data_IF_833620905837
#
_entry.id   IF_833620905837
#
_cell.length_a   1.000
_cell.length_b   1.000
_cell.length_c   1.000
_cell.angle_alpha   90.00
_cell.angle_beta   90.00
_cell.angle_gamma   90.00
#
_symmetry.space_group_name_H-M   'P 1'
#
loop_
_entity.id
_entity.type
_entity.pdbx_description
1 polymer ?
#
# COMPACT_ATOMS: atom_id res chain seq x y z
N UNK A 1 13.24 7.51 -18.86
CA UNK A 1 12.21 6.80 -18.27
C UNK A 1 11.66 6.07 -19.25
N UNK A 2 12.46 5.03 -18.90
CA UNK A 2 12.66 3.83 -19.58
C UNK A 2 11.64 2.77 -19.82
N UNK A 3 10.58 2.45 -18.66
CA UNK A 3 9.27 2.06 -18.48
C UNK A 3 8.23 3.16 -19.03
N UNK A 4 8.91 4.04 -19.30
CA UNK A 4 7.43 4.84 -19.88
C UNK A 4 7.40 4.58 -21.41
N UNK A 5 8.74 4.74 -22.04
CA UNK A 5 9.12 4.49 -23.39
C UNK A 5 8.70 2.72 -23.52
N UNK A 6 8.75 1.80 -22.73
CA UNK A 6 8.93 0.32 -22.90
C UNK A 6 7.01 -0.24 -22.96
N UNK A 7 6.24 0.91 -22.21
CA UNK A 7 4.61 0.92 -21.79
C UNK A 7 4.25 1.40 -23.25
N UNK A 8 4.65 2.48 -23.77
CA UNK A 8 4.25 2.82 -25.11
C UNK A 8 4.34 2.15 -26.65
N UNK A 9 5.49 1.57 -26.07
CA UNK A 9 6.09 0.30 -27.52
C UNK A 9 4.97 -0.98 -27.20
N UNK A 10 5.22 -1.40 -26.00
CA UNK A 10 3.95 -2.71 -25.84
C UNK A 10 3.00 -2.64 -26.11
N UNK A 11 2.15 -1.51 -25.98
CA UNK A 11 0.17 -1.17 -26.29
C UNK A 11 0.42 -0.11 -27.43
N UNK A 12 1.87 -0.10 -28.34
CA UNK A 12 1.41 0.79 -30.26
C UNK A 12 1.26 1.88 -29.66
N UNK A 13 1.18 2.93 -28.42
CA UNK A 13 1.22 4.11 -28.56
C UNK A 13 2.00 5.09 -28.62
N UNK A 14 2.92 4.82 -29.99
CA UNK A 14 3.30 5.82 -30.25
C UNK A 14 3.45 6.91 -31.02
N UNK A 15 2.06 6.86 -31.65
CA UNK A 15 1.29 8.71 -32.11
C UNK A 15 0.23 8.88 -31.06
N UNK A 16 0.05 9.73 -30.67
CA UNK A 16 -0.85 10.62 -29.47
C UNK A 16 -2.58 10.45 -30.89
N UNK A 17 -2.62 9.54 -29.66
CA UNK A 17 -4.50 9.00 -30.23
C UNK A 17 -5.70 9.46 -28.91
N UNK A 18 -5.43 11.11 -28.54
CA UNK A 18 -6.34 11.24 -27.40
C UNK A 18 -7.56 10.15 -26.68
N UNK A 19 -8.30 10.28 -27.43
CA UNK A 19 -9.84 9.05 -27.03
C UNK A 19 -9.16 7.80 -26.70
N UNK A 20 -8.70 6.89 -27.65
CA UNK A 20 -7.71 5.56 -27.31
C UNK A 20 -7.11 5.72 -25.84
N UNK A 21 -6.38 6.45 -25.72
CA UNK A 21 -4.98 6.63 -24.25
C UNK A 21 -5.96 7.06 -23.36
N UNK A 22 -7.33 8.02 -23.64
CA UNK A 22 -7.59 8.19 -22.31
C UNK A 22 -8.72 6.68 -21.46
N UNK A 23 -9.40 6.23 -23.00
CA UNK A 23 -10.14 5.05 -22.77
C UNK A 23 -9.20 4.08 -21.90
N UNK A 24 -8.13 3.82 -22.36
CA UNK A 24 -6.88 3.05 -22.04
C UNK A 24 -6.30 3.37 -20.37
N UNK A 25 -6.20 4.53 -19.93
CA UNK A 25 -5.98 5.13 -18.82
C UNK A 25 -7.08 5.07 -18.00
N UNK A 26 -8.52 4.90 -17.90
CA UNK A 26 -9.61 4.22 -17.18
C UNK A 26 -9.70 2.85 -17.08
N UNK A 27 -9.56 2.29 -18.18
CA UNK A 27 -9.07 0.95 -17.73
C UNK A 27 -8.31 0.47 -16.98
N UNK A 28 -6.89 0.95 -17.27
CA UNK A 28 -6.00 1.01 -16.54
C UNK A 28 -6.02 1.00 -15.16
N UNK A 29 -6.70 2.50 -14.49
CA UNK A 29 -7.03 2.53 -13.24
C UNK A 29 -8.39 1.69 -12.72
N UNK A 30 -9.04 1.43 -13.22
CA UNK A 30 -9.57 0.32 -12.86
C UNK A 30 -9.26 -1.28 -12.43
N UNK A 31 -8.34 -1.46 -13.67
CA UNK A 31 -7.32 -2.39 -13.23
C UNK A 31 -6.21 -2.41 -11.53
N UNK A 32 -5.80 -1.54 -11.87
CA UNK A 32 -4.91 -0.97 -10.03
C UNK A 32 -5.60 -1.04 -9.16
N UNK A 33 -7.17 -0.29 -9.31
CA UNK A 33 -8.26 -0.54 -7.94
C UNK A 33 -8.46 -1.87 -7.51
N UNK A 34 -8.80 -2.90 -9.02
CA UNK A 34 -8.43 -4.26 -8.23
C UNK A 34 -7.35 -5.28 -7.74
N UNK A 35 -6.56 -4.92 -8.66
CA UNK A 35 -5.35 -5.23 -7.90
C UNK A 35 -4.95 -5.06 -6.68
N UNK A 36 -5.26 -3.68 -6.14
CA UNK A 36 -5.21 -2.99 -4.68
C UNK A 36 -5.91 -3.71 -4.05
N UNK A 37 -7.20 -3.58 -4.45
CA UNK A 37 -8.46 -4.42 -3.65
C UNK A 37 -7.96 -5.78 -2.80
N UNK A 38 -7.38 -6.40 -3.93
CA UNK A 38 -7.06 -8.12 -3.74
C UNK A 38 -5.72 -7.39 -3.00
N UNK A 39 -4.61 -7.10 -3.35
CA UNK A 39 -3.67 -6.97 -2.32
C UNK A 39 -4.16 -7.06 -0.70
N UNK A 40 -5.40 -5.64 -0.77
CA UNK A 40 -5.51 -5.40 0.50
C UNK A 40 -6.03 -6.75 1.38
N UNK A 41 -7.26 -7.08 0.28
CA UNK A 41 -7.49 -8.41 0.84
C UNK A 41 -6.88 -9.67 1.71
N UNK A 42 -6.13 -9.62 0.98
CA UNK A 42 -4.86 -10.57 1.14
C UNK A 42 -3.93 -10.27 2.74
N UNK A 43 -3.50 -8.98 2.65
CA UNK A 43 -2.78 -8.52 3.52
C UNK A 43 -4.16 -8.57 4.93
N UNK A 44 -4.94 -8.37 4.55
CA UNK A 44 -6.29 -8.48 5.65
C UNK A 44 -6.30 -9.84 6.39
N UNK A 45 -5.98 -10.67 5.84
CA UNK A 45 -5.92 -12.30 5.93
C UNK A 45 -7.51 -12.70 5.41
N UNK A 46 -7.68 -12.54 4.97
CA UNK A 46 -9.17 -12.57 4.03
C UNK A 46 -10.06 -12.63 4.49
N UNK A 47 -9.94 -11.70 5.62
CA UNK A 47 -11.45 -12.13 6.00
C UNK A 47 -12.77 -11.07 5.82
N UNK A 48 -13.90 -11.50 5.20
CA UNK A 48 -15.10 -10.73 5.26
C UNK A 48 -15.27 -9.43 5.64
N UNK A 49 -14.83 -9.11 6.84
CA UNK A 49 -15.32 -8.27 7.64
C UNK A 49 -14.63 -7.06 7.21
N UNK A 50 -13.36 -6.78 6.18
CA UNK A 50 -12.13 -6.30 5.55
C UNK A 50 -13.07 -5.64 4.31
N UNK A 51 -14.40 -6.17 4.15
CA UNK A 51 -14.90 -6.41 2.49
C UNK A 51 -14.52 -4.92 2.23
N UNK A 52 -15.46 -4.10 3.25
CA UNK A 52 -15.61 -2.44 2.79
C UNK A 52 -14.69 -1.74 2.96
N UNK A 53 -13.59 -2.33 4.08
CA UNK A 53 -12.60 -1.78 3.85
C UNK A 53 -11.52 -1.96 2.51
N UNK A 54 -11.42 -3.17 1.88
CA UNK A 54 -10.84 -3.29 0.54
C UNK A 54 -11.27 -2.60 -0.97
N UNK A 55 -12.86 -2.27 -0.40
CA UNK A 55 -13.42 -1.62 -1.59
C UNK A 55 -13.50 -0.24 -1.44
N UNK A 56 -13.63 0.57 -0.52
CA UNK A 56 -13.48 1.93 -0.32
C UNK A 56 -12.22 2.62 -0.61
N UNK A 57 -11.01 1.85 0.47
CA UNK A 57 -9.65 2.53 0.16
C UNK A 57 -9.32 2.72 -1.47
N UNK A 58 -9.26 1.76 -2.41
CA UNK A 58 -9.43 1.71 -4.09
C UNK A 58 -9.79 3.38 -4.54
N UNK A 59 -11.12 3.17 -4.24
CA UNK A 59 -12.55 4.09 -4.68
C UNK A 59 -11.62 5.47 -4.71
N UNK A 60 -11.52 5.92 -2.94
CA UNK A 60 -11.18 6.75 -2.46
C UNK A 60 -9.90 7.22 -2.73
N UNK A 61 -8.68 6.65 -3.13
CA UNK A 61 -7.68 6.73 -3.76
C UNK A 61 -7.75 7.56 -5.46
N UNK A 62 -8.52 6.84 -6.07
CA UNK A 62 -8.41 6.90 -6.96
C UNK A 62 -9.21 8.51 -7.70
N UNK A 63 -9.85 8.80 -6.95
CA UNK A 63 -10.43 10.02 -6.76
C UNK A 63 -9.63 10.87 -6.51
N UNK A 64 -8.60 10.51 -5.79
CA UNK A 64 -7.97 11.88 -5.41
C UNK A 64 -7.22 13.40 -6.33
N UNK A 65 -7.47 14.25 -5.86
CA UNK A 65 -7.65 15.59 -6.66
C UNK A 65 -6.14 15.64 -7.72
N UNK A 66 -5.45 14.89 -7.06
CA UNK A 66 -3.56 14.83 -7.71
C UNK A 66 -4.27 14.47 -9.19
N UNK A 67 -4.77 13.52 -8.81
CA UNK A 67 -4.86 12.62 -10.34
C UNK A 67 -5.66 14.04 -11.60
N UNK A 68 -6.42 14.44 -11.16
CA UNK A 68 -6.92 15.78 -12.63
C UNK A 68 -5.53 16.52 -13.18
N UNK A 69 -4.73 17.00 -12.13
CA UNK A 69 -3.39 17.60 -12.92
C UNK A 69 -2.60 16.26 -14.15
N UNK A 70 -2.62 15.00 -13.11
CA UNK A 70 -1.55 13.83 -13.70
C UNK A 70 -2.36 13.55 -15.35
N UNK A 71 -3.81 13.93 -15.36
CA UNK A 71 -4.32 13.43 -16.52
C UNK A 71 -4.32 14.42 -17.43
N UNK A 72 -4.32 15.77 -17.54
CA UNK A 72 -3.73 17.04 -18.30
C UNK A 72 -2.73 16.30 -19.30
N UNK A 73 -1.72 15.51 -18.53
CA UNK A 73 -0.55 15.02 -18.90
C UNK A 73 -0.83 14.16 -19.75
N UNK A 74 -1.63 13.84 -21.43
CA UNK A 74 -2.40 13.05 -22.34
C UNK A 74 -1.19 11.93 -22.43
N UNK A 75 -0.29 12.35 -23.15
CA UNK A 75 1.10 11.35 -23.64
C UNK A 75 1.35 10.54 -22.46
N UNK A 76 1.31 10.90 -21.17
CA UNK A 76 2.01 10.15 -19.85
C UNK A 76 0.82 9.32 -19.19
N UNK A 77 -0.61 10.09 -19.20
CA UNK A 77 -1.66 9.49 -17.93
C UNK A 77 -1.67 7.92 -18.40
N UNK A 78 -2.03 7.20 -19.48
CA UNK A 78 -2.23 5.90 -19.55
C UNK A 78 -1.12 4.94 -18.65
N UNK A 79 0.49 5.16 -19.55
CA UNK A 79 1.26 4.81 -18.43
C UNK A 79 1.76 4.88 -17.54
N UNK A 80 1.35 6.10 -16.60
CA UNK A 80 1.30 6.56 -14.97
C UNK A 80 0.09 5.27 -14.61
N UNK A 81 -1.04 5.02 -14.68
CA UNK A 81 -1.91 4.52 -14.47
C UNK A 81 -1.85 3.11 -14.53
N UNK A 82 -1.47 2.79 -15.58
CA UNK A 82 -0.75 1.62 -15.71
C UNK A 82 0.26 0.85 -14.37
N UNK A 83 1.01 1.69 -14.44
CA UNK A 83 2.29 1.38 -13.65
C UNK A 83 2.13 1.67 -12.05
N UNK A 84 0.69 2.45 -11.79
CA UNK A 84 0.00 2.21 -10.80
C UNK A 84 -0.26 0.66 -10.09
N UNK A 85 -0.59 0.39 -11.34
CA UNK A 85 -1.48 -0.75 -11.06
C UNK A 85 -0.15 -2.02 -11.06
N UNK A 86 0.83 -1.64 -11.78
CA UNK A 86 2.46 -2.52 -11.78
C UNK A 86 3.13 -2.29 -10.20
N UNK A 87 2.57 -1.07 -9.71
CA UNK A 87 3.41 -1.06 -8.43
C UNK A 87 2.71 -1.60 -7.46
N UNK A 88 1.41 -1.22 -7.18
CA UNK A 88 0.87 -2.60 -6.54
C UNK A 88 1.00 -3.82 -6.59
N UNK A 89 0.82 -4.61 -7.83
CA UNK A 89 1.22 -5.72 -8.14
C UNK A 89 2.64 -6.33 -7.24
N UNK A 90 3.44 -5.93 -7.96
CA UNK A 90 5.09 -5.93 -7.07
C UNK A 90 4.85 -5.95 -5.93
N UNK A 91 4.89 -4.80 -4.98
CA UNK A 91 4.42 -4.92 -3.60
C UNK A 91 3.97 -6.29 -3.02
N UNK A 92 2.82 -6.05 -3.51
CA UNK A 92 1.89 -7.63 -3.23
C UNK A 92 2.78 -8.57 -3.49
N UNK A 93 3.16 -8.99 -4.75
CA UNK A 93 4.09 -10.00 -5.07
C UNK A 93 5.04 -10.42 -4.38
N UNK A 94 6.40 -9.26 -4.09
CA UNK A 94 7.18 -9.19 -2.77
C UNK A 94 7.18 -9.64 -1.31
N UNK A 95 5.54 -8.92 -1.04
CA UNK A 95 5.30 -9.75 0.31
C UNK A 95 4.75 -11.14 0.27
N UNK A 96 4.54 -11.83 -0.70
CA UNK A 96 4.31 -13.09 -0.53
C UNK A 96 5.30 -13.81 -0.59
N UNK A 97 6.47 -13.26 -1.31
CA UNK A 97 7.60 -13.76 -1.18
C UNK A 97 8.12 -13.78 0.40
N UNK A 98 7.84 -12.53 0.49
CA UNK A 98 8.55 -12.08 2.44
C UNK A 98 8.01 -12.58 3.67
N UNK A 99 6.64 -12.99 3.70
CA UNK A 99 5.47 -13.12 4.17
C UNK A 99 5.09 -14.95 4.82
N UNK A 100 5.11 -14.87 3.16
CA UNK A 100 4.25 -16.41 3.00
C UNK A 100 5.64 -17.13 2.28
N UNK A 101 6.80 -16.76 2.67
CA UNK A 101 7.80 -17.70 2.10
C UNK A 101 7.45 -18.11 0.38
N UNK A 102 6.89 -17.81 -0.05
CA UNK A 102 6.87 -18.23 -1.04
C UNK A 102 7.96 -18.47 -2.15
N UNK A 103 7.64 -18.90 -3.45
CA UNK A 103 8.73 -19.25 -3.76
C UNK A 103 9.77 -18.04 -4.51
N UNK A 104 10.63 -18.24 -4.92
CA UNK A 104 11.53 -17.03 -5.53
C UNK A 104 11.11 -16.25 -6.74
N UNK A 105 10.41 -16.91 -7.12
CA UNK A 105 9.43 -16.17 -9.07
C UNK A 105 8.69 -15.00 -8.08
N UNK A 106 8.05 -14.87 -7.06
CA UNK A 106 7.55 -13.97 -6.57
C UNK A 106 8.33 -13.07 -6.31
N UNK A 107 9.33 -13.23 -5.81
CA UNK A 107 10.45 -12.04 -5.55
C UNK A 107 10.89 -11.56 -7.09
N UNK A 108 10.98 -12.46 -8.00
CA UNK A 108 11.61 -11.90 -9.39
C UNK A 108 10.40 -11.06 -9.98
N UNK A 109 9.21 -11.72 -10.01
CA UNK A 109 7.99 -10.86 -10.40
C UNK A 109 8.21 -9.70 -9.82
N UNK A 110 7.60 -9.15 -8.31
CA UNK A 110 8.09 -8.08 -7.53
C UNK A 110 8.76 -7.30 -8.19
N UNK A 111 10.36 -8.01 -7.96
CA UNK A 111 11.30 -6.53 -8.85
C UNK A 111 11.29 -6.30 -10.07
N UNK A 112 10.77 -7.01 -10.93
CA UNK A 112 10.79 -6.75 -12.32
C UNK A 112 9.50 -5.88 -12.22
N UNK A 113 8.40 -5.68 -11.92
CA UNK A 113 7.51 -5.15 -11.96
C UNK A 113 7.36 -3.83 -11.05
N UNK A 114 8.23 -3.75 -10.32
CA UNK A 114 8.53 -2.55 -9.48
C UNK A 114 9.60 -1.59 -10.19
N UNK A 115 10.44 -2.26 -10.39
CA UNK A 115 11.56 -2.01 -11.48
C UNK A 115 11.04 -1.07 -12.48
N UNK A 116 9.69 -1.62 -13.33
CA UNK A 116 9.63 -0.80 -14.18
C UNK A 116 8.29 0.22 -13.85
N UNK A 117 7.32 0.19 -13.06
CA UNK A 117 6.71 1.10 -12.34
C UNK A 117 7.50 2.35 -12.13
N UNK A 118 8.68 2.31 -11.18
CA UNK A 118 9.90 3.22 -11.39
C UNK A 118 10.10 3.74 -12.51
N UNK A 119 10.29 2.99 -13.49
CA UNK A 119 11.00 3.45 -14.50
C UNK A 119 9.87 4.42 -15.22
N UNK A 120 8.59 4.26 -15.40
CA UNK A 120 7.77 4.62 -16.00
C UNK A 120 7.85 6.34 -15.48
N UNK A 121 7.37 6.32 -13.81
CA UNK A 121 7.59 7.53 -13.16
C UNK A 121 7.76 7.63 -11.64
N UNK A 122 8.97 8.01 -11.68
CA UNK A 122 9.78 7.41 -10.33
C UNK A 122 8.83 7.83 -8.90
N UNK A 123 7.66 8.60 -8.99
CA UNK A 123 7.18 9.07 -7.49
C UNK A 123 6.46 7.60 -7.57
N UNK A 124 6.38 6.52 -7.90
CA UNK A 124 5.84 5.41 -7.87
C UNK A 124 6.82 4.20 -7.10
N UNK A 125 8.23 4.70 -6.78
CA UNK A 125 8.97 4.25 -6.17
C UNK A 125 8.63 4.53 -4.31
N UNK A 126 8.09 5.52 -4.35
CA UNK A 126 7.38 6.44 -3.26
C UNK A 126 6.12 5.69 -2.88
N UNK A 127 5.38 5.79 -3.64
CA UNK A 127 3.80 4.84 -3.70
C UNK A 127 4.13 3.31 -3.58
N UNK A 128 5.06 2.75 -4.04
CA UNK A 128 5.72 1.19 -3.60
C UNK A 128 6.26 1.32 -1.85
N UNK A 129 7.46 2.31 -1.54
CA UNK A 129 7.35 2.41 0.06
C UNK A 129 6.20 2.64 0.53
N UNK A 130 4.87 3.29 0.63
CA UNK A 130 3.99 3.55 1.15
C UNK A 130 3.40 2.61 1.32
N UNK A 131 2.46 1.60 -0.07
CA UNK A 131 2.47 0.24 0.33
C UNK A 131 2.68 -0.52 0.72
N UNK A 132 4.36 -0.77 1.38
CA UNK A 132 4.95 -1.31 2.17
C UNK A 132 4.67 -1.24 2.94
N UNK A 133 4.63 0.03 4.06
CA UNK A 133 4.46 -0.14 5.04
C UNK A 133 2.96 0.00 5.38
N UNK A 134 1.86 0.26 4.75
CA UNK A 134 0.48 0.07 4.85
C UNK A 134 0.27 -1.23 5.13
N UNK A 135 0.46 -2.37 4.19
CA UNK A 135 0.88 -3.91 4.07
C UNK A 135 1.44 -4.52 5.27
N UNK A 136 2.54 -4.03 5.61
CA UNK A 136 3.29 -3.96 7.18
C UNK A 136 2.58 -3.83 8.05
N UNK A 137 1.70 -3.04 8.48
CA UNK A 137 1.45 -2.62 9.24
C UNK A 137 -0.24 -3.66 9.31
N UNK A 138 -0.99 -3.65 8.23
CA UNK A 138 -1.92 -4.64 8.51
C UNK A 138 -1.64 -5.64 8.89
N UNK A 139 -0.71 -6.33 8.13
CA UNK A 139 -0.26 -7.57 8.44
C UNK A 139 0.39 -7.86 9.84
N UNK A 140 0.88 -6.98 10.61
CA UNK A 140 1.59 -7.00 11.94
C UNK A 140 0.29 -6.67 12.88
N UNK A 141 -0.63 -6.07 12.57
CA UNK A 141 -2.34 -5.43 13.36
C UNK A 141 -2.97 -6.75 13.05
N UNK A 142 -3.13 -7.05 12.33
CA UNK A 142 -4.23 -8.16 11.74
C UNK A 142 -4.00 -9.61 11.97
N UNK A 143 -2.77 -10.22 11.21
CA UNK A 143 -2.41 -11.54 11.46
C UNK A 143 -2.49 -12.18 12.68
N UNK A 144 -3.72 -13.55 12.54
CA UNK A 144 -3.45 -14.61 13.63
C UNK A 144 -2.16 -15.11 13.84
N UNK A 145 -1.65 -15.57 14.98
CA UNK A 145 -0.36 -16.45 15.64
C UNK A 145 1.35 -15.44 15.39
N UNK A 146 1.98 -16.37 16.41
CA UNK A 146 3.69 -16.01 16.00
C UNK A 146 4.04 -15.84 14.94
N UNK A 147 4.45 -14.69 14.36
CA UNK A 147 5.50 -14.72 13.14
C UNK A 147 6.75 -14.25 13.48
N UNK A 148 7.41 -14.32 12.99
CA UNK A 148 8.79 -13.60 12.75
C UNK A 148 8.64 -11.29 12.37
N UNK A 149 8.42 -11.45 12.98
CA UNK A 149 8.05 -9.81 12.29
C UNK A 149 8.74 -9.24 11.69
N UNK A 150 9.72 -8.71 12.83
CA UNK A 150 11.16 -7.71 12.11
C UNK A 150 11.72 -8.82 11.14
N UNK A 151 11.73 -9.76 10.64
CA UNK A 151 12.37 -10.95 9.77
C UNK A 151 11.90 -10.54 8.14
N UNK A 152 10.46 -10.27 8.77
CA UNK A 152 9.46 -10.41 7.32
C UNK A 152 9.69 -9.18 6.99
N UNK A 153 9.81 -7.99 7.84
CA UNK A 153 9.95 -6.79 7.48
C UNK A 153 11.65 -6.34 6.83
N UNK A 154 12.47 -6.99 7.44
CA UNK A 154 13.90 -6.88 6.41
C UNK A 154 13.65 -7.47 5.31
N UNK A 155 13.17 -8.93 5.31
CA UNK A 155 12.87 -9.29 3.91
C UNK A 155 12.27 -8.10 3.06
N UNK A 156 10.90 -7.19 3.37
CA UNK A 156 10.47 -6.51 2.36
C UNK A 156 11.09 -5.21 1.96
N UNK A 157 12.18 -4.83 2.96
CA UNK A 157 12.96 -4.06 2.73
C UNK A 157 13.98 -4.27 2.16
N UNK A 158 15.00 -5.54 1.87
CA UNK A 158 15.70 -5.95 1.52
C UNK A 158 14.84 -6.02 -0.39
N UNK A 159 13.75 -6.26 -0.72
CA UNK A 159 13.08 -6.91 -1.65
C UNK A 159 13.34 -5.28 -2.34
N UNK A 160 12.84 -4.55 -1.87
CA UNK A 160 12.61 -2.79 -2.28
C UNK A 160 13.41 -2.53 -2.94
N UNK A 161 14.88 -2.32 -1.88
CA UNK A 161 16.32 -2.42 -2.13
C UNK A 161 16.83 -3.15 -3.60
N UNK A 162 16.20 -4.40 -3.83
CA UNK A 162 16.42 -5.11 -4.88
C UNK A 162 15.74 -4.41 -6.07
N UNK A 163 14.88 -3.89 -6.10
CA UNK A 163 14.10 -3.10 -7.23
C UNK A 163 14.72 -1.87 -7.12
N UNK A 164 15.08 -1.18 -6.39
CA UNK A 164 16.04 0.07 -6.74
C UNK A 164 17.08 0.03 -7.04
N UNK A 165 18.03 -0.85 -7.15
CA UNK A 165 18.46 -1.57 -7.69
C UNK A 165 18.80 -2.09 -8.67
N UNK A 166 17.70 -2.81 -9.15
CA UNK A 166 17.59 -2.77 -10.78
C UNK A 166 16.93 -1.60 -11.19
N UNK A 167 16.11 -0.71 -10.94
CA UNK A 167 15.98 0.27 -11.36
C UNK A 167 16.87 1.31 -11.36
N UNK A 168 17.73 1.47 -10.53
CA UNK A 168 19.42 2.11 -11.17
C UNK A 168 19.81 1.65 -12.19
N UNK A 169 20.45 0.37 -12.23
CA UNK A 169 21.52 -0.15 -13.29
C UNK A 169 20.29 -0.20 -14.69
N UNK A 170 19.24 -0.49 -14.68
CA UNK A 170 18.73 -0.40 -15.78
C UNK A 170 18.40 0.79 -16.59
N UNK A 171 18.27 2.45 -16.00
CA UNK A 171 18.27 3.85 -15.88
C UNK A 171 19.73 3.67 -16.39
N UNK A 172 20.98 3.49 -15.96
CA UNK A 172 22.47 3.80 -15.81
C UNK A 172 22.57 3.27 -17.52
N UNK A 173 22.07 1.93 -17.56
CA UNK A 173 22.51 1.06 -18.93
C UNK A 173 21.60 2.06 -19.92
N UNK A 174 20.47 2.46 -19.74
CA UNK A 174 19.45 3.27 -20.83
C UNK A 174 20.23 4.45 -21.47
N UNK A 175 20.93 5.11 -20.14
CA UNK A 175 21.66 6.46 -20.37
C UNK A 175 22.79 6.43 -21.21
N UNK A 176 23.46 5.25 -20.79
CA UNK A 176 24.70 4.91 -21.50
C UNK A 176 24.41 4.46 -23.25
N UNK A 177 23.10 3.73 -23.39
CA UNK A 177 23.30 3.41 -24.65
C UNK A 177 22.53 4.53 -25.66
N UNK A 178 21.34 5.77 -24.90
CA UNK A 178 21.13 6.54 -25.55
C UNK A 178 21.52 8.08 -25.59
N UNK A 179 22.55 8.18 -24.72
CA UNK A 179 23.48 9.50 -24.64
C UNK A 179 22.53 10.17 -23.99
N UNK A 180 21.12 10.31 -23.30
CA UNK A 180 20.33 11.16 -23.09
C UNK A 180 20.28 11.40 -21.67
N UNK A 181 20.75 12.61 -21.41
CA UNK A 181 20.79 13.59 -20.47
C UNK A 181 19.58 14.38 -20.31
N UNK A 182 19.31 14.26 -19.11
CA UNK A 182 17.43 15.03 -18.46
C UNK A 182 18.28 15.87 -17.16
N UNK A 183 18.54 17.19 -17.75
CA UNK A 183 18.90 18.17 -16.45
C UNK A 183 17.56 18.48 -15.62
N UNK A 184 16.40 18.06 -16.34
CA UNK A 184 15.12 17.90 -14.97
C UNK A 184 15.11 16.94 -14.10
N UNK A 185 15.34 15.66 -13.92
CA UNK A 185 15.32 15.08 -13.79
C UNK A 185 16.64 14.92 -12.16
N UNK A 186 17.60 15.58 -12.74
CA UNK A 186 18.70 15.87 -11.67
C UNK A 186 18.71 17.10 -10.70
N UNK A 187 17.85 18.42 -11.88
CA UNK A 187 17.41 19.44 -10.85
C UNK A 187 15.88 19.31 -9.65
N UNK A 188 15.90 17.78 -9.82
CA UNK A 188 14.75 17.72 -8.60
C UNK A 188 15.08 17.03 -7.23
N UNK A 189 16.52 17.13 -7.36
CA UNK A 189 17.11 16.58 -6.32
C UNK A 189 17.91 17.64 -5.49
N UNK A 190 17.35 18.08 -4.23
CA UNK A 190 17.72 19.46 -3.82
C UNK A 190 18.52 19.24 -2.66
N UNK A 191 19.38 17.94 -2.04
CA UNK A 191 20.06 17.49 -1.14
C UNK A 191 20.99 18.05 -0.91
N UNK A 192 21.87 18.72 -2.84
CA UNK A 192 23.11 19.33 -2.51
C UNK A 192 23.08 20.78 -2.30
N UNK A 193 22.08 21.26 -1.76
CA UNK A 193 22.23 23.03 -1.55
C UNK A 193 22.07 22.84 0.47
N UNK A 194 22.48 21.75 1.04
CA UNK A 194 22.70 21.58 2.28
C UNK A 194 21.83 21.12 3.07
N UNK A 195 21.97 20.18 4.33
CA UNK A 195 20.67 19.66 5.29
C UNK A 195 19.53 20.85 5.88
N UNK A 196 20.04 21.88 6.01
CA UNK A 196 19.17 22.96 6.36
C UNK A 196 18.25 23.38 5.66
N UNK A 197 18.88 23.35 4.68
CA UNK A 197 18.01 23.99 3.68
C UNK A 197 16.98 23.04 3.27
N UNK A 198 16.86 21.89 3.02
CA UNK A 198 16.45 20.54 2.51
C UNK A 198 15.46 20.46 3.85
N UNK A 199 15.68 20.45 4.88
CA UNK A 199 14.93 20.23 6.14
C UNK A 199 13.92 21.57 6.26
N UNK A 200 14.41 22.50 6.17
CA UNK A 200 13.36 23.87 6.02
C UNK A 200 12.93 23.46 5.06
N UNK A 201 12.36 23.54 3.87
CA UNK A 201 11.60 22.88 2.53
C UNK A 201 10.86 21.63 3.43
N UNK A 202 11.38 20.62 3.77
CA UNK A 202 10.53 19.30 4.39
C UNK A 202 9.66 19.75 5.26
N UNK A 203 9.81 20.53 6.14
CA UNK A 203 8.85 20.74 7.57
C UNK A 203 8.14 22.06 7.11
N UNK A 204 8.41 22.82 6.13
CA UNK A 204 7.25 23.91 5.13
C UNK A 204 6.31 23.18 4.72
N UNK A 205 6.45 22.24 3.79
CA UNK A 205 6.05 21.27 3.00
C UNK A 205 4.93 20.31 4.05
N UNK A 206 5.22 19.63 5.04
CA UNK A 206 4.75 18.92 6.26
C UNK A 206 3.66 19.73 6.59
N UNK A 207 3.84 21.26 7.12
CA UNK A 207 2.82 22.29 7.37
C UNK A 207 2.01 22.65 6.41
N UNK A 208 2.53 22.63 5.17
CA UNK A 208 1.38 23.29 4.22
C UNK A 208 0.22 22.20 4.00
N UNK A 209 1.11 20.74 3.96
CA UNK A 209 0.05 19.57 3.90
C UNK A 209 -1.23 19.64 5.44
N UNK A 210 -0.55 19.28 6.36
CA UNK A 210 -1.13 19.36 7.58
C UNK A 210 -1.99 20.40 8.01
N UNK A 211 -1.83 21.64 7.06
CA UNK A 211 -2.73 23.13 7.45
C UNK A 211 -3.63 23.02 6.22
N UNK A 212 -3.76 22.17 5.23
CA UNK A 212 -4.29 21.75 3.85
C UNK A 212 -4.37 22.89 3.27
N UNK A 213 -3.23 23.49 3.29
CA UNK A 213 -3.09 25.12 2.21
C UNK A 213 -2.67 24.70 0.57
N UNK A 214 -3.04 23.29 0.39
CA UNK A 214 -2.20 22.34 -1.04
C UNK A 214 -3.05 21.09 -0.49
N UNK A 215 -3.60 20.75 -2.68
CA UNK A 215 -3.72 19.54 -2.53
C UNK A 215 -5.17 19.42 -2.47
N UNK A 216 -6.06 19.31 -1.00
CA UNK A 216 -7.30 19.45 -1.28
C UNK A 216 -8.11 20.46 -0.89
N UNK A 217 -7.35 21.82 -0.30
CA UNK A 217 -7.49 22.97 0.32
C UNK A 217 -8.73 22.97 1.39
N UNK A 218 -8.80 21.85 2.42
CA UNK A 218 -9.33 21.48 3.17
C UNK A 218 -8.80 21.27 4.40
N UNK A 219 -9.35 21.58 5.37
CA UNK A 219 -8.71 21.73 7.02
C UNK A 219 -8.72 19.93 7.68
N UNK A 220 -9.71 19.36 6.77
CA UNK A 220 -9.69 18.13 7.63
C UNK A 220 -8.20 17.10 7.74
N UNK A 221 -7.26 17.39 6.92
CA UNK A 221 -6.32 16.74 6.96
C UNK A 221 -5.68 15.79 8.03
N UNK A 222 -5.33 16.60 8.94
CA UNK A 222 -4.65 16.87 10.21
C UNK A 222 -5.73 15.92 11.01
N UNK A 223 -6.63 16.78 11.72
CA UNK A 223 -7.96 15.56 12.09
C UNK A 223 -7.95 14.72 11.94
N UNK A 224 -8.53 14.14 10.61
CA UNK A 224 -8.27 12.82 9.82
C UNK A 224 -6.89 12.16 10.61
N UNK A 225 -6.02 12.60 10.36
CA UNK A 225 -4.89 12.01 10.90
C UNK A 225 -4.74 11.40 12.10
N UNK A 226 -4.81 12.97 13.38
CA UNK A 226 -5.17 12.35 14.97
C UNK A 226 -6.13 11.54 14.96
N UNK A 227 -7.13 11.33 14.57
CA UNK A 227 -8.22 10.29 14.37
C UNK A 227 -7.89 8.92 13.95
N UNK A 228 -6.98 8.51 13.23
CA UNK A 228 -6.70 7.38 12.38
C UNK A 228 -5.68 7.26 13.82
N UNK A 229 -4.43 7.96 14.05
CA UNK A 229 -3.16 7.59 14.94
C UNK A 229 -3.92 7.53 16.04
N UNK A 230 -4.62 8.02 16.77
CA UNK A 230 -5.17 7.48 17.92
C UNK A 230 -6.01 6.10 18.06
N UNK A 231 -6.92 6.03 16.90
CA UNK A 231 -7.52 4.90 16.73
C UNK A 231 -6.69 3.77 16.37
N UNK A 232 -5.35 3.95 15.55
CA UNK A 232 -4.82 2.49 15.30
C UNK A 232 -3.37 2.72 16.60
N UNK A 233 -3.64 3.37 16.99
CA UNK A 233 -2.47 3.42 18.64
C UNK A 233 -3.29 2.62 19.72
N UNK A 234 -4.59 2.92 19.50
CA UNK A 234 -5.08 2.41 20.80
C UNK A 234 -5.36 0.79 20.29
N UNK A 235 -5.66 0.39 19.03
CA UNK A 235 -5.48 -1.05 18.94
C UNK A 235 -4.10 -1.58 18.68
N UNK A 236 -2.99 -1.01 18.79
CA UNK A 236 -1.55 -1.78 19.02
C UNK A 236 -1.51 -1.82 20.29
N UNK A 237 -1.78 -1.20 21.41
CA UNK A 237 -1.81 -1.10 22.70
C UNK A 237 -2.73 -2.54 23.03
N UNK A 238 -3.95 -2.78 22.93
CA UNK A 238 -4.49 -3.99 22.73
C UNK A 238 -4.10 -4.80 22.26
N UNK A 239 -3.04 -5.29 21.51
CA UNK A 239 -2.86 -6.11 20.43
C UNK A 239 -2.29 -6.93 21.23
N UNK A 240 -2.75 -8.63 21.36
CA UNK A 240 -1.89 -9.61 22.02
C UNK A 240 -0.84 -9.73 21.11
N UNK A 241 0.14 -10.90 21.82
CA UNK A 241 1.36 -11.28 21.96
C UNK A 241 2.71 -10.18 22.30
N UNK A 242 3.94 -10.82 21.82
CA UNK A 242 5.04 -10.18 21.95
C UNK A 242 5.40 -8.38 21.70
N UNK A 243 6.26 -8.32 23.00
CA UNK A 243 7.02 -6.60 22.81
C UNK A 243 7.62 -5.90 21.11
N UNK A 244 8.15 -7.43 20.96
CA UNK A 244 8.58 -7.25 19.00
C UNK A 244 7.14 -6.96 18.38
N UNK A 245 6.12 -7.97 18.60
CA UNK A 245 5.02 -7.21 17.33
C UNK A 245 4.26 -5.76 18.04
N UNK A 246 4.37 -5.98 18.93
CA UNK A 246 3.62 -4.21 19.49
C UNK A 246 4.49 -2.79 18.56
N UNK A 247 6.02 -3.43 18.85
CA UNK A 247 7.25 -1.97 18.49
C UNK A 247 7.46 -2.07 17.03
N UNK A 248 7.15 -3.12 16.28
CA UNK A 248 6.98 -3.90 14.64
C UNK A 248 5.88 -2.04 14.14
N UNK A 249 4.84 -2.78 14.94
CA UNK A 249 3.01 -2.25 14.77
C UNK A 249 3.24 -0.67 15.32
N UNK A 250 4.04 -0.27 16.26
CA UNK A 250 4.18 1.46 16.53
C UNK A 250 5.13 1.88 14.74
N UNK A 251 6.40 1.23 14.47
CA UNK A 251 7.28 1.74 13.72
C UNK A 251 6.17 2.10 12.43
N UNK A 252 5.71 0.71 12.00
CA UNK A 252 4.60 0.73 10.83
C UNK A 252 3.27 2.24 11.13
N UNK A 253 2.72 2.19 11.74
CA UNK A 253 2.11 3.43 12.41
C UNK A 253 2.87 5.00 12.20
N UNK A 254 3.83 4.93 12.31
CA UNK A 254 4.44 6.17 12.21
C UNK A 254 4.78 6.10 10.51
N UNK A 255 5.28 5.02 10.03
CA UNK A 255 5.24 4.82 8.62
C UNK A 255 4.71 5.31 7.73
N UNK A 256 3.48 4.67 7.72
CA UNK A 256 2.57 5.28 7.32
C UNK A 256 1.55 6.31 7.01
N UNK A 257 1.95 7.03 8.15
CA UNK A 257 1.91 8.55 9.15
C UNK A 257 2.47 9.55 8.23
N UNK A 258 3.65 9.02 8.06
CA UNK A 258 4.88 9.69 7.30
C UNK A 258 4.58 9.57 5.81
N UNK A 259 4.01 8.52 5.43
CA UNK A 259 3.82 7.89 3.92
C UNK A 259 3.83 9.46 2.95
N UNK A 260 2.96 10.31 3.37
CA UNK A 260 2.32 11.24 2.37
C UNK A 260 3.88 12.58 1.97
N UNK A 261 4.95 12.30 2.85
CA UNK A 261 6.22 12.64 2.78
C UNK A 261 7.23 12.32 1.79
N UNK A 262 7.53 11.21 1.99
CA UNK A 262 8.19 10.28 1.09
C UNK A 262 8.82 11.10 0.28
N UNK A 263 8.06 10.91 -0.73
CA UNK A 263 8.86 12.01 -2.07
C UNK A 263 9.21 13.12 -1.75
N UNK A 264 8.84 14.24 -0.94
CA UNK A 264 9.79 15.16 -0.23
C UNK A 264 10.78 15.25 0.03
N UNK A 265 10.85 14.05 1.35
CA UNK A 265 12.27 13.80 2.15
C UNK A 265 12.67 13.07 0.93
N UNK A 266 12.43 12.16 -0.26
CA UNK A 266 13.78 12.02 -1.32
C UNK A 266 14.55 13.04 -1.90
N UNK A 267 13.83 13.70 -1.96
CA UNK A 267 14.21 14.63 -3.08
C UNK A 267 14.56 16.26 -2.48
N UNK A 268 14.48 16.02 -1.33
CA UNK A 268 14.74 17.61 -0.35
C UNK A 268 13.85 18.67 -0.79
N UNK A 269 12.97 18.53 -1.20
CA UNK A 269 11.92 19.54 -1.89
C UNK A 269 10.31 19.18 -1.61
N UNK A 270 10.13 20.67 -1.91
CA UNK A 270 8.19 20.36 -2.40
C UNK A 270 8.19 19.80 -3.49
N UNK A 271 6.78 18.92 -3.63
CA UNK A 271 6.69 18.27 -5.12
C UNK A 271 5.53 19.00 -5.35
N UNK A 272 5.23 19.07 -7.10
CA UNK A 272 4.37 19.33 -7.36
C UNK A 272 3.11 18.47 -7.39
N UNK A 273 1.55 19.11 -7.29
CA UNK A 273 0.49 18.24 -7.02
C UNK A 273 0.32 16.83 -7.61
N UNK A 274 0.29 16.56 -9.29
CA UNK A 274 0.78 15.86 -9.75
C UNK A 274 1.60 14.46 -9.63
N UNK A 275 2.58 15.28 -8.36
CA UNK A 275 3.59 14.42 -8.17
C UNK A 275 3.53 13.53 -6.76
N UNK A 276 2.11 14.22 -5.91
CA UNK A 276 2.07 14.03 -4.84
C UNK A 276 0.59 12.69 -4.48
N UNK A 277 0.76 11.38 -5.60
CA UNK A 277 0.03 10.37 -5.49
C UNK A 277 0.24 9.73 -4.08
N UNK A 278 0.63 9.60 -3.32
CA UNK A 278 1.43 9.12 -2.46
C UNK A 278 0.16 9.50 -0.92
N UNK A 279 -0.03 10.99 -1.06
CA UNK A 279 -0.74 11.70 0.19
C UNK A 279 -2.36 11.31 -0.56
N UNK A 280 -3.26 10.89 -1.69
CA UNK A 280 -4.38 10.52 -1.67
C UNK A 280 -4.06 9.41 -1.39
N UNK A 281 -3.64 8.66 -1.55
CA UNK A 281 -3.81 6.88 -1.13
C UNK A 281 -3.07 6.83 0.43
N UNK A 282 -2.46 7.74 0.72
CA UNK A 282 -2.37 7.93 2.53
C UNK A 282 -3.89 8.27 3.36
N UNK A 283 -4.11 9.28 2.63
CA UNK A 283 -5.63 10.03 3.23
C UNK A 283 -6.78 8.93 3.07
N UNK A 284 -6.71 8.22 1.44
CA UNK A 284 -7.69 6.75 1.98
C UNK A 284 -7.32 5.73 2.42
N UNK A 285 -6.14 6.06 3.10
CA UNK A 285 -5.93 4.66 3.93
C UNK A 285 -6.38 5.10 5.38
N UNK A 286 -6.02 6.36 5.89
CA UNK A 286 -6.51 6.94 7.24
C UNK A 286 -7.92 6.57 7.22
N UNK A 287 -8.78 7.40 5.99
CA UNK A 287 -10.09 7.20 6.81
C UNK A 287 -10.75 5.68 6.28
N UNK A 288 -10.09 5.00 5.50
CA UNK A 288 -10.71 3.53 5.26
C UNK A 288 -10.12 2.37 6.52
N UNK A 289 -8.77 3.31 6.97
CA UNK A 289 -8.85 2.19 8.38
C UNK A 289 -9.88 2.45 9.20
N UNK A 290 -10.46 3.47 9.74
CA UNK A 290 -11.49 3.76 10.57
C UNK A 290 -12.68 3.23 10.78
N UNK A 291 -13.21 2.53 9.18
CA UNK A 291 -14.40 1.76 8.95
C UNK A 291 -14.18 0.49 8.96
N UNK A 292 -12.00 0.01 9.19
CA UNK A 292 -12.33 -1.54 9.70
C UNK A 292 -12.56 -1.97 10.78
N UNK A 293 -13.27 -3.17 11.03
CA UNK A 293 -13.73 -3.69 12.02
C UNK A 293 -12.73 -3.85 13.32
N UNK A 294 -13.08 -3.57 14.36
CA UNK A 294 -12.56 -3.20 15.90
C UNK A 294 -12.23 -5.05 16.61
N UNK A 295 -11.05 -5.10 17.39
CA UNK A 295 -10.78 -6.67 17.99
C UNK A 295 -11.27 -6.88 18.41
N UNK A 296 -12.25 -6.53 19.53
CA UNK A 296 -12.84 -6.61 20.62
C UNK A 296 -14.45 -7.21 20.33
N UNK A 297 -14.84 -6.58 18.80
CA UNK A 297 -15.65 -7.41 18.10
C UNK A 297 -15.60 -9.07 17.52
N UNK A 298 -14.25 -8.86 17.02
CA UNK A 298 -13.58 -9.72 16.71
C UNK A 298 -13.97 -11.69 17.68
N UNK A 299 -13.24 -10.68 19.12
CA UNK A 299 -13.64 -12.28 20.44
C UNK A 299 -14.83 -12.02 20.58
N UNK A 300 -15.88 -11.48 20.62
CA UNK A 300 -17.28 -11.67 21.17
C UNK A 300 -18.02 -12.38 19.70
N UNK A 301 -17.39 -11.92 18.60
CA UNK A 301 -18.27 -12.94 17.68
C UNK A 301 -17.79 -13.88 16.83
N UNK A 302 -15.95 -14.59 17.96
CA UNK A 302 -15.49 -15.68 17.58
C UNK A 302 -15.97 -16.77 18.51
N UNK A 303 -16.15 -15.75 19.88
CA UNK A 303 -17.24 -17.24 21.75
C UNK A 303 -18.60 -17.28 20.94
N UNK A 304 -19.26 -16.29 20.73
CA UNK A 304 -21.05 -16.42 19.83
C UNK A 304 -20.72 -17.54 18.58
N UNK A 305 -19.58 -18.18 18.22
CA UNK A 305 -19.76 -19.02 17.51
C UNK A 305 -19.16 -20.28 18.30
N UNK A 306 -19.10 -20.61 19.49
CA UNK A 306 -18.45 -22.13 19.88
C UNK A 306 -20.18 -22.82 19.83
N UNK A 307 -20.13 -23.86 19.31
CA UNK A 307 -21.18 -25.09 19.09
C UNK A 307 -21.74 -24.98 20.63
N UNK A 308 -22.63 -24.65 21.00
CA UNK A 308 -23.35 -25.55 22.18
C UNK A 308 -22.63 -26.95 22.14
N UNK A 309 -21.85 -27.04 23.09
CA UNK A 309 -21.42 -28.74 23.29
C UNK A 309 -22.90 -29.23 23.67
N UNK A 310 -22.62 -30.09 22.95
CA UNK A 310 -23.98 -31.02 23.09
C UNK A 310 -24.28 -31.73 24.44
N UNK A 311 -24.95 -31.59 25.47
CA UNK A 311 -25.46 -32.01 26.73
C UNK A 311 -25.06 -33.64 26.27
N UNK A 312 -24.67 -34.47 27.28
CA UNK A 312 -24.45 -35.51 27.02
C UNK A 312 -25.96 -36.27 27.15
N UNK A 313 -26.09 -36.77 25.73
CA UNK A 313 -27.49 -37.52 26.07
C UNK A 313 -27.54 -39.16 27.51
N UNK A 314 -28.32 -38.23 28.14
CA UNK A 314 -28.73 -39.07 29.21
C UNK A 314 -29.29 -40.63 28.94
N UNK A 315 -28.31 -41.60 28.84
CA UNK A 315 -28.94 -42.96 28.44
C UNK A 315 -30.22 -43.02 29.29
N UNK A 316 -31.33 -42.57 29.33
CA UNK A 316 -32.54 -43.41 30.01
C UNK A 316 -32.42 -45.24 29.43
N UNK A 317 -32.13 -45.86 30.61
CA UNK A 317 -32.36 -46.96 30.73
C UNK A 317 -33.98 -47.74 30.64
N UNK A 318 -33.87 -48.22 29.82
CA UNK A 318 -35.02 -49.29 29.46
C UNK A 318 -34.77 -50.21 30.58
N UNK A 319 -35.14 -50.35 31.44
CA UNK A 319 -35.61 -51.45 32.23
C UNK A 319 -36.41 -52.63 31.65
N UNK A 320 -36.14 -53.87 31.26
CA UNK A 320 -36.31 -55.03 30.74
C UNK A 320 -37.27 -55.90 31.58
N UNK A 321 -38.70 -55.50 32.11
CA UNK A 321 -38.89 -57.06 33.23
C UNK A 321 -39.18 -57.91 31.98
N UNK A 322 -38.94 -59.27 32.98
CA UNK A 322 -38.92 -60.50 32.81
C UNK A 322 -40.58 -61.29 33.00
N UNK A 323 -41.06 -61.43 32.24
CA UNK A 323 -42.30 -61.83 31.68
C UNK A 323 -42.43 -63.50 31.84
N UNK A 324 -42.80 -64.40 32.54
CA UNK A 324 -43.33 -65.41 32.90
C UNK A 324 -43.82 -65.88 31.85
N UNK A 325 -43.15 -67.18 31.50
CA UNK A 325 -44.13 -68.83 31.19
C UNK A 325 -45.54 -68.60 30.60
N UNK A 326 -45.90 -69.19 29.28
CA UNK A 326 -46.40 -70.67 29.22
C UNK A 326 -46.26 -71.28 27.93
#
# INVERSE_FOLDING_TARGET
>A
RFGLVFTKKLFGFQRLVPFTENLMMLLALIAAGIVLSFALWTWCGEDRRYRTFCGILPALFLTGPCFAEQFHFTLQAFPVAFAMGLAAAAVFSMEQWAWERRKVWWLAAGVLLGAWAAGTYQVLAAMEVALFAMAYFLRVTEAKGEKKWLVSGIRSAAAFGLTMALYAGLSAAVKAVTGSYSAYVEGQMHWGEGIRVCLHYILNDVTRILKSTEIFYHPWTAPVLAVFALAAGWRIVRLPGSLERKLCAWFSLAMVAASPFYLTVATGYYQPARAQLVYPLALAFWCSYLTAPWPELREKALRGKEPCEKEPCEKRGTEAEPGDSV
#
